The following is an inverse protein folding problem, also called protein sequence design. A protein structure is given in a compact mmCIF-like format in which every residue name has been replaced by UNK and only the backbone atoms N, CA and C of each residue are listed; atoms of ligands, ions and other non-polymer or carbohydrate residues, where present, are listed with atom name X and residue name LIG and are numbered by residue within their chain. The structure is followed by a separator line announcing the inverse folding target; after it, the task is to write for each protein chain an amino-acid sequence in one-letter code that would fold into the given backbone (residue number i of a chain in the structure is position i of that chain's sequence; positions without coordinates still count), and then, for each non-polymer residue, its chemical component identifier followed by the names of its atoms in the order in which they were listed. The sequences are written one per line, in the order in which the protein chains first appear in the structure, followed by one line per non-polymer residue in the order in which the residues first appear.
data_IF_588024582115
#
_entry.id   IF_588024582115
#
_cell.length_a   1.000
_cell.length_b   1.000
_cell.length_c   1.000
_cell.angle_alpha   90.00
_cell.angle_beta   90.00
_cell.angle_gamma   90.00
#
_symmetry.space_group_name_H-M   'P 1'
#
loop_
_entity.id
_entity.type
_entity.pdbx_description
1 polymer ?
#
# COMPACT_ATOMS: atom_id res chain seq x y z
N UNK A 1 -2.41 -6.99 -19.17
CA UNK A 1 -2.17 -6.79 -17.64
C UNK A 1 -1.70 -5.83 -17.32
N UNK A 2 -1.90 -5.24 -16.17
CA UNK A 2 -1.23 -3.47 -15.77
C UNK A 2 0.12 -3.52 -15.39
N UNK A 3 0.56 -2.66 -15.47
CA UNK A 3 1.96 -2.37 -15.36
C UNK A 3 2.57 -1.63 -14.61
N UNK A 4 3.40 -1.99 -13.54
CA UNK A 4 3.73 -1.08 -12.70
C UNK A 4 3.99 0.67 -12.75
N UNK A 5 3.23 1.30 -12.33
CA UNK A 5 3.87 2.85 -12.38
C UNK A 5 5.15 2.97 -12.26
N UNK A 6 5.96 2.99 -11.16
CA UNK A 6 7.16 3.56 -10.95
C UNK A 6 8.12 2.59 -12.38
N UNK A 7 8.24 1.36 -12.92
CA UNK A 7 8.95 0.87 -13.54
C UNK A 7 8.60 1.43 -14.98
N UNK A 8 7.63 1.66 -15.36
CA UNK A 8 6.94 2.59 -16.33
C UNK A 8 7.98 3.88 -16.86
N UNK A 9 8.07 4.84 -15.55
CA UNK A 9 9.22 5.78 -15.65
C UNK A 9 10.25 5.42 -16.10
N UNK A 10 10.84 4.07 -15.45
CA UNK A 10 12.35 4.19 -16.01
C UNK A 10 12.20 3.29 -16.86
N UNK A 11 11.55 2.76 -17.88
CA UNK A 11 11.32 2.43 -19.54
C UNK A 11 11.18 1.24 -19.12
N UNK A 12 10.79 0.26 -17.89
CA UNK A 12 10.98 -0.73 -17.81
C UNK A 12 9.49 -1.56 -17.76
N UNK A 13 8.88 -2.68 -18.44
CA UNK A 13 7.35 -3.25 -18.29
C UNK A 13 7.08 -4.14 -17.57
N UNK A 14 7.98 -4.09 -15.73
CA UNK A 14 7.33 -5.01 -14.97
C UNK A 14 5.75 -5.05 -14.79
N UNK A 15 5.46 -6.03 -14.29
CA UNK A 15 3.61 -5.83 -13.83
C UNK A 15 3.38 -5.36 -12.23
N UNK A 16 2.41 -4.77 -12.58
CA UNK A 16 1.81 -4.47 -11.36
C UNK A 16 1.20 -5.85 -10.23
N UNK A 17 1.66 -5.80 -9.28
CA UNK A 17 1.04 -7.16 -8.31
C UNK A 17 -0.10 -6.34 -7.20
N UNK A 18 0.39 -5.14 -6.78
CA UNK A 18 -0.56 -4.42 -6.21
C UNK A 18 -0.51 -2.87 -6.29
N UNK A 19 -1.56 -2.26 -5.61
CA UNK A 19 -2.12 -1.14 -5.43
C UNK A 19 -2.33 -0.38 -4.39
N UNK A 20 -1.58 1.23 -4.35
CA UNK A 20 -1.40 1.92 -3.30
C UNK A 20 -2.43 2.47 -2.68
N UNK A 21 -3.14 2.29 -1.91
CA UNK A 21 -4.21 2.41 -1.12
C UNK A 21 -4.22 4.45 -1.01
N UNK A 22 -3.52 4.61 -0.83
CA UNK A 22 -3.23 6.26 -1.19
C UNK A 22 -3.36 7.08 -2.61
N UNK A 23 -3.06 6.81 -3.50
CA UNK A 23 -3.01 7.05 -5.07
C UNK A 23 -3.23 6.36 -5.90
N UNK A 24 -3.67 5.20 -5.54
CA UNK A 24 -4.38 4.32 -6.60
C UNK A 24 -2.98 4.04 -8.00
N UNK A 25 -1.75 4.14 -7.55
CA UNK A 25 -0.89 3.59 -8.98
C UNK A 25 -0.69 1.86 -8.64
N UNK A 26 -0.86 1.07 -9.50
CA UNK A 26 -0.75 -0.08 -9.72
C UNK A 26 1.03 -0.12 -9.38
N UNK A 27 1.40 -1.13 -8.68
CA UNK A 27 2.61 -1.52 -8.69
C UNK A 27 3.35 -2.45 -8.29
N UNK A 28 4.66 -2.74 -8.61
CA UNK A 28 5.76 -4.29 -8.92
C UNK A 28 6.17 -4.29 -7.16
N UNK A 29 6.03 -5.87 -6.62
CA UNK A 29 6.36 -5.37 -4.74
C UNK A 29 7.79 -5.00 -4.59
N UNK A 30 8.49 -4.38 -5.77
CA UNK A 30 9.63 -4.04 -5.22
C UNK A 30 9.29 -2.35 -4.76
N UNK A 31 8.29 -1.96 -5.52
CA UNK A 31 7.96 -0.36 -5.68
C UNK A 31 7.05 -0.49 -4.26
N UNK A 32 6.28 -0.90 -3.84
CA UNK A 32 5.68 -1.14 -2.84
C UNK A 32 5.86 -1.81 -1.39
N UNK A 33 5.66 -1.09 -0.28
CA UNK A 33 5.57 -1.36 1.08
C UNK A 33 4.53 -2.27 1.25
N UNK A 34 4.15 -3.03 2.25
CA UNK A 34 3.14 -3.38 2.84
C UNK A 34 3.24 -2.57 4.12
N UNK A 35 1.98 -2.42 4.78
CA UNK A 35 1.51 -1.35 6.34
C UNK A 35 0.43 -1.92 7.07
N UNK A 36 0.83 -2.52 7.82
CA UNK A 36 -0.41 -2.21 9.04
C UNK A 36 -0.76 -1.16 9.10
N UNK A 37 -2.00 -0.75 8.22
CA UNK A 37 -3.19 0.25 8.29
C UNK A 37 -3.85 0.28 9.59
N UNK A 38 -4.07 0.44 10.89
CA UNK A 38 -4.99 0.25 12.12
C UNK A 38 -6.66 0.94 11.33
N UNK A 39 -7.75 0.21 10.92
CA UNK A 39 -8.59 0.54 10.36
C UNK A 39 -9.72 1.02 11.53
N UNK A 40 -9.33 0.99 12.84
CA UNK A 40 -10.26 1.61 13.72
C UNK A 40 -9.56 2.00 15.07
N UNK A 41 -9.92 3.10 14.88
CA UNK A 41 -9.57 4.38 16.37
C UNK A 41 -10.77 3.86 17.20
N UNK A 42 -10.82 2.67 18.21
CA UNK A 42 -11.60 2.88 19.49
C UNK A 42 -12.30 1.24 19.19
N UNK A 43 -12.99 0.77 19.62
CA UNK A 43 -14.26 -0.57 20.01
C UNK A 43 -15.42 -0.46 19.21
N UNK A 44 -15.58 0.01 18.27
CA UNK A 44 -16.94 -0.46 17.65
C UNK A 44 -17.94 -1.51 17.66
N UNK A 45 -19.03 -1.51 18.00
CA UNK A 45 -20.28 -2.68 19.03
C UNK A 45 -20.31 -3.33 17.50
N UNK A 46 -20.25 -4.73 17.66
CA UNK A 46 -21.09 -5.73 17.10
C UNK A 46 -19.15 -5.44 15.51
N UNK A 47 -18.43 -5.61 15.67
CA UNK A 47 -17.29 -5.89 14.28
C UNK A 47 -16.80 -7.31 14.88
N UNK A 48 -17.12 -8.19 13.56
CA UNK A 48 -16.20 -9.10 13.45
C UNK A 48 -15.01 -9.06 12.93
N UNK A 49 -13.60 -9.20 13.67
CA UNK A 49 -12.66 -8.88 13.29
C UNK A 49 -12.00 -10.39 12.48
N UNK A 50 -11.27 -10.26 11.17
CA UNK A 50 -10.68 -11.45 10.40
C UNK A 50 -9.22 -12.01 11.07
N UNK A 51 -9.13 -13.09 11.31
CA UNK A 51 -8.05 -13.65 12.04
C UNK A 51 -6.44 -13.46 11.61
N UNK A 52 -6.80 -12.62 10.32
CA UNK A 52 -5.59 -11.69 10.10
C UNK A 52 -5.87 -10.54 9.55
N UNK A 53 -5.29 -9.07 9.41
CA UNK A 53 -5.71 -7.71 8.49
C UNK A 53 -5.36 -8.04 7.49
N UNK A 54 -6.23 -7.40 6.26
CA UNK A 54 -5.85 -7.41 5.24
C UNK A 54 -4.47 -6.64 4.95
N UNK A 55 -4.21 -6.68 4.42
CA UNK A 55 -2.79 -6.22 3.88
C UNK A 55 -2.99 -4.82 3.14
N UNK A 56 -2.14 -3.53 3.59
CA UNK A 56 -2.47 -2.43 3.05
C UNK A 56 -1.17 -2.43 2.20
N UNK A 57 -0.76 -2.18 1.21
CA UNK A 57 0.53 -1.92 0.41
C UNK A 57 0.39 0.03 -0.31
N UNK A 58 1.55 0.39 -0.26
CA UNK A 58 2.06 2.03 -0.23
C UNK A 58 2.74 2.28 -1.46
N UNK A 59 2.56 3.01 -1.94
CA UNK A 59 3.96 3.27 -3.19
C UNK A 59 5.28 4.19 -2.15
N UNK A 60 6.35 4.11 -2.61
CA UNK A 60 7.49 4.84 -1.64
C UNK A 60 7.38 6.50 -1.58
N UNK A 61 6.17 7.01 -2.53
CA UNK A 61 6.18 8.76 -2.50
C UNK A 61 5.29 8.42 -1.36
N UNK A 62 3.80 7.68 -1.80
CA UNK A 62 2.69 7.90 -0.39
C UNK A 62 3.39 8.07 0.64
N UNK A 63 4.37 6.56 1.07
CA UNK A 63 4.66 6.55 2.08
C UNK A 63 5.58 7.77 3.18
N UNK A 64 6.49 7.97 2.30
CA UNK A 64 7.36 9.21 2.56
C UNK A 64 6.77 10.28 2.73
N UNK A 65 5.53 10.47 2.35
CA UNK A 65 4.89 11.91 2.43
C UNK A 65 3.57 11.74 3.03
N UNK A 66 2.94 10.72 3.28
CA UNK A 66 1.82 10.77 4.32
C UNK A 66 2.04 9.78 5.95
N UNK A 67 3.34 9.69 6.03
CA UNK A 67 3.21 8.34 7.64
C UNK A 67 4.64 9.66 8.27
N UNK A 68 4.43 10.10 8.88
CA UNK A 68 5.19 11.29 10.02
C UNK A 68 5.96 9.93 10.64
N UNK A 69 5.55 8.88 10.77
CA UNK A 69 6.20 8.48 11.60
C UNK A 69 6.73 6.71 11.30
N UNK A 70 7.66 7.06 9.69
CA UNK A 70 7.82 5.72 8.86
C UNK A 70 9.40 5.48 9.43
N UNK A 71 9.93 6.04 10.31
CA UNK A 71 10.97 6.20 11.54
C UNK A 71 10.83 5.92 12.68
N UNK A 72 10.46 4.57 13.17
CA UNK A 72 10.27 4.10 14.55
C UNK A 72 10.64 2.41 14.59
#
# INVERSE_FOLDING_TARGET
MMKCYDCAEEGKTEEASVVCIVCGKGLCSAHAKEMPLQVSVGKPPNVKHLHKGLPHFMCNYCLENTVEDACV
#
